data_IF_202185975303
#
_entry.id   IF_202185975303
#
_cell.length_a   1.000
_cell.length_b   1.000
_cell.length_c   1.000
_cell.angle_alpha   90.00
_cell.angle_beta   90.00
_cell.angle_gamma   90.00
#
_symmetry.space_group_name_H-M   'P 1'
#
loop_
_entity.id
_entity.type
_entity.pdbx_description
1 polymer ?
2 non-polymer ?
3 water ?
#
# COMPACT_ATOMS: atom_id res chain seq x y z
N UNK A 2 18.28 -32.86 -17.25
CA UNK A 2 18.23 -31.38 -17.10
C UNK A 2 18.90 -30.95 -15.79
N UNK A 3 18.58 -29.76 -15.29
CA UNK A 3 19.29 -29.19 -14.14
C UNK A 3 18.47 -28.16 -13.33
N UNK A 4 18.84 -28.04 -12.06
CA UNK A 4 18.15 -27.18 -11.08
C UNK A 4 18.63 -25.73 -11.08
N UNK A 5 19.64 -25.48 -11.88
CA UNK A 5 20.23 -24.16 -12.05
C UNK A 5 19.81 -23.67 -13.42
N UNK A 6 19.54 -22.37 -13.53
CA UNK A 6 19.00 -21.77 -14.73
C UNK A 6 19.51 -20.33 -14.87
N UNK A 7 19.78 -19.89 -16.09
CA UNK A 7 20.08 -18.50 -16.38
C UNK A 7 18.77 -17.78 -16.70
N UNK A 8 18.63 -16.59 -16.12
CA UNK A 8 17.46 -15.75 -16.33
C UNK A 8 17.91 -14.30 -16.50
N UNK A 9 17.06 -13.48 -17.07
CA UNK A 9 17.40 -12.10 -17.37
C UNK A 9 16.14 -11.23 -17.30
N UNK A 10 16.19 -10.17 -16.52
CA UNK A 10 15.05 -9.28 -16.45
C UNK A 10 15.34 -8.10 -15.54
N UNK A 11 14.25 -7.41 -15.21
CA UNK A 11 14.28 -6.14 -14.53
C UNK A 11 13.77 -6.29 -13.10
N UNK A 12 14.57 -5.73 -12.19
CA UNK A 12 14.29 -5.75 -10.77
C UNK A 12 13.16 -4.76 -10.52
N UNK A 13 12.05 -5.25 -10.00
CA UNK A 13 10.89 -4.41 -9.67
C UNK A 13 10.65 -4.20 -8.18
N UNK A 14 11.28 -5.01 -7.33
CA UNK A 14 11.20 -4.87 -5.89
C UNK A 14 12.45 -5.48 -5.26
N UNK A 15 12.94 -4.81 -4.22
CA UNK A 15 14.12 -5.22 -3.44
C UNK A 15 13.75 -5.12 -1.97
N UNK A 16 13.88 -6.23 -1.25
CA UNK A 16 13.75 -6.30 0.20
C UNK A 16 15.10 -6.68 0.81
N UNK A 17 15.58 -5.83 1.71
CA UNK A 17 16.72 -6.13 2.57
C UNK A 17 16.13 -6.72 3.83
N UNK A 18 16.52 -7.96 4.08
CA UNK A 18 16.00 -8.78 5.16
C UNK A 18 16.78 -8.51 6.46
N UNK A 19 16.23 -8.78 7.64
CA UNK A 19 17.00 -8.56 8.88
C UNK A 19 18.36 -9.28 8.92
N UNK A 20 18.45 -10.47 8.33
CA UNK A 20 19.71 -11.19 8.15
C UNK A 20 20.69 -10.66 7.11
N UNK A 21 20.33 -9.64 6.35
CA UNK A 21 21.23 -9.11 5.34
C UNK A 21 21.12 -9.83 3.99
N UNK A 22 20.08 -10.65 3.83
CA UNK A 22 19.75 -11.19 2.52
C UNK A 22 19.02 -10.13 1.68
N UNK A 23 19.06 -10.29 0.36
CA UNK A 23 18.33 -9.43 -0.55
C UNK A 23 17.34 -10.27 -1.33
N UNK A 24 16.06 -10.01 -1.16
CA UNK A 24 14.99 -10.71 -1.86
C UNK A 24 14.50 -9.79 -2.97
N UNK A 25 14.54 -10.29 -4.19
CA UNK A 25 14.14 -9.48 -5.34
C UNK A 25 13.03 -10.14 -6.12
N UNK A 26 12.17 -9.30 -6.68
CA UNK A 26 11.25 -9.76 -7.69
C UNK A 26 11.72 -9.18 -9.02
N UNK A 27 11.71 -10.02 -10.04
CA UNK A 27 12.07 -9.61 -11.38
C UNK A 27 10.93 -9.87 -12.34
N UNK A 28 10.78 -8.96 -13.29
CA UNK A 28 9.99 -9.27 -14.47
C UNK A 28 10.96 -9.66 -15.58
N UNK A 29 10.67 -10.81 -16.20
CA UNK A 29 11.48 -11.42 -17.26
C UNK A 29 10.63 -11.91 -18.43
N UNK A 30 11.27 -12.12 -19.59
CA UNK A 30 10.55 -12.62 -20.75
C UNK A 30 9.92 -14.00 -20.55
N UNK A 31 10.37 -14.74 -19.55
CA UNK A 31 9.75 -16.02 -19.20
C UNK A 31 8.84 -16.00 -17.99
N UNK A 32 8.47 -14.83 -17.49
CA UNK A 32 7.55 -14.74 -16.39
C UNK A 32 8.13 -13.95 -15.23
N UNK A 33 7.32 -13.83 -14.18
CA UNK A 33 7.76 -13.21 -12.95
C UNK A 33 8.69 -14.16 -12.21
N UNK A 34 9.71 -13.63 -11.53
CA UNK A 34 10.68 -14.42 -10.79
C UNK A 34 10.96 -13.75 -9.44
N UNK A 35 10.81 -14.52 -8.37
CA UNK A 35 11.21 -14.13 -7.01
C UNK A 35 12.43 -14.96 -6.61
N UNK A 36 13.44 -14.31 -6.06
CA UNK A 36 14.66 -14.98 -5.64
C UNK A 36 15.37 -14.20 -4.54
N UNK A 37 16.26 -14.88 -3.83
CA UNK A 37 16.98 -14.36 -2.67
C UNK A 37 18.48 -14.44 -2.91
N UNK A 38 19.20 -13.34 -2.72
CA UNK A 38 20.65 -13.32 -2.71
C UNK A 38 21.09 -13.36 -1.24
N UNK A 39 21.55 -14.54 -0.81
CA UNK A 39 21.89 -14.75 0.60
C UNK A 39 23.18 -14.01 0.95
N UNK A 40 23.21 -13.48 2.17
CA UNK A 40 24.23 -12.55 2.60
C UNK A 40 24.55 -11.53 1.53
N UNK A 41 23.53 -11.13 0.78
CA UNK A 41 23.72 -10.32 -0.41
C UNK A 41 24.13 -8.88 -0.19
N UNK A 42 23.66 -8.26 0.89
CA UNK A 42 23.97 -6.85 1.12
C UNK A 42 25.47 -6.65 1.31
N UNK A 43 26.11 -7.60 1.98
CA UNK A 43 27.55 -7.55 2.25
C UNK A 43 28.36 -8.48 1.35
N UNK A 44 28.16 -8.37 0.03
CA UNK A 44 29.05 -9.02 -0.94
C UNK A 44 28.99 -8.34 -2.32
N UNK A 45 29.32 -9.07 -3.39
CA UNK A 45 29.46 -8.49 -4.72
C UNK A 45 28.18 -8.17 -5.49
N UNK A 46 27.03 -8.62 -4.99
CA UNK A 46 25.77 -8.59 -5.73
C UNK A 46 24.81 -7.47 -5.36
N UNK A 47 25.14 -6.72 -4.30
CA UNK A 47 24.23 -5.75 -3.70
C UNK A 47 23.83 -4.62 -4.65
N UNK A 48 24.80 -4.05 -5.34
CA UNK A 48 24.55 -2.88 -6.17
C UNK A 48 23.82 -3.23 -7.47
N UNK A 49 24.14 -4.38 -8.06
CA UNK A 49 23.45 -4.83 -9.26
C UNK A 49 21.96 -5.09 -9.04
N UNK A 50 21.55 -5.65 -7.90
CA UNK A 50 20.15 -6.00 -7.72
C UNK A 50 19.30 -4.81 -7.24
N UNK A 51 19.40 -3.65 -7.90
CA UNK A 51 18.59 -2.52 -7.47
C UNK A 51 17.46 -2.23 -8.44
N UNK A 52 16.47 -1.50 -7.95
CA UNK A 52 15.26 -1.25 -8.72
C UNK A 52 15.60 -0.73 -10.11
N UNK A 53 14.92 -1.33 -11.08
CA UNK A 53 14.92 -0.87 -12.45
C UNK A 53 16.15 -1.32 -13.23
N UNK A 54 17.08 -2.03 -12.60
CA UNK A 54 18.21 -2.59 -13.35
C UNK A 54 17.77 -3.81 -14.14
N UNK A 55 18.26 -3.95 -15.36
CA UNK A 55 18.11 -5.16 -16.15
C UNK A 55 19.33 -6.00 -15.78
N UNK A 56 19.10 -7.14 -15.13
CA UNK A 56 20.17 -8.03 -14.69
C UNK A 56 20.07 -9.41 -15.32
N UNK A 57 21.23 -10.04 -15.49
CA UNK A 57 21.34 -11.45 -15.79
C UNK A 57 21.70 -12.16 -14.49
N UNK A 58 20.98 -13.23 -14.18
CA UNK A 58 21.15 -13.95 -12.93
C UNK A 58 21.20 -15.44 -13.21
N UNK A 59 22.09 -16.11 -12.50
CA UNK A 59 22.05 -17.56 -12.40
C UNK A 59 21.34 -17.91 -11.11
N UNK A 60 20.27 -18.68 -11.21
CA UNK A 60 19.50 -19.03 -10.03
C UNK A 60 19.41 -20.53 -9.83
N UNK A 61 19.38 -20.92 -8.57
CA UNK A 61 19.27 -22.32 -8.17
C UNK A 61 17.94 -22.55 -7.46
N UNK A 62 17.13 -23.47 -7.96
CA UNK A 62 15.94 -23.93 -7.26
C UNK A 62 16.21 -25.29 -6.60
N UNK A 63 16.33 -25.24 -5.28
CA UNK A 63 16.39 -26.42 -4.45
C UNK A 63 15.23 -27.37 -4.68
N UNK A 64 15.38 -28.60 -4.19
CA UNK A 64 14.35 -29.63 -4.37
C UNK A 64 13.16 -29.40 -3.46
N UNK A 65 13.36 -28.72 -2.33
CA UNK A 65 12.30 -28.50 -1.35
C UNK A 65 12.95 -27.87 -0.13
N UNK A 67 11.90 -23.45 -1.34
CA UNK A 67 10.97 -23.08 -2.41
C UNK A 67 11.28 -21.75 -3.09
N UNK A 68 11.99 -20.85 -2.42
CA UNK A 68 12.51 -19.63 -3.05
C UNK A 68 13.83 -19.88 -3.78
N UNK A 69 13.90 -19.53 -5.06
CA UNK A 69 15.12 -19.65 -5.83
C UNK A 69 16.21 -18.75 -5.25
N UNK A 70 17.44 -19.24 -5.29
CA UNK A 70 18.56 -18.52 -4.69
C UNK A 70 19.44 -18.00 -5.81
N UNK A 71 19.94 -16.78 -5.69
CA UNK A 71 20.75 -16.14 -6.72
C UNK A 71 22.21 -16.52 -6.46
N UNK A 72 22.85 -17.11 -7.47
CA UNK A 72 24.23 -17.56 -7.34
C UNK A 72 25.16 -16.53 -7.99
N UNK A 73 24.74 -15.97 -9.11
CA UNK A 73 25.48 -14.88 -9.76
C UNK A 73 24.52 -13.84 -10.33
N UNK A 74 25.01 -12.61 -10.45
CA UNK A 74 24.22 -11.53 -11.01
C UNK A 74 25.15 -10.57 -11.75
N UNK A 75 24.74 -10.21 -12.97
CA UNK A 75 25.53 -9.37 -13.85
C UNK A 75 24.62 -8.24 -14.35
N UNK A 76 25.06 -7.00 -14.17
CA UNK A 76 24.31 -5.86 -14.68
C UNK A 76 24.36 -5.77 -16.21
N UNK A 77 23.19 -5.82 -16.85
CA UNK A 77 23.08 -5.79 -18.30
C UNK A 77 22.60 -4.46 -18.87
N UNK A 78 22.02 -3.61 -18.03
CA UNK A 78 21.35 -2.43 -18.49
C UNK A 78 20.91 -1.63 -17.28
N UNK A 79 21.20 -0.33 -17.33
CA UNK A 79 20.72 0.61 -16.33
C UNK A 79 20.23 1.87 -17.02
N UNK A 80 19.40 2.64 -16.30
CA UNK A 80 18.85 3.90 -16.75
C UNK A 80 19.11 4.92 -15.63
N UNK A 81 20.28 5.55 -15.65
CA UNK A 81 20.71 6.43 -14.55
C UNK A 81 19.79 7.62 -14.29
N UNK A 82 19.05 7.97 -15.33
CA UNK A 82 18.14 9.10 -15.32
C UNK A 82 16.88 8.84 -14.46
N UNK A 83 16.56 7.56 -14.26
CA UNK A 83 15.56 7.15 -13.27
C UNK A 83 15.86 7.58 -11.84
N UNK A 84 17.06 8.06 -11.56
CA UNK A 84 17.34 8.67 -10.26
C UNK A 84 16.71 10.06 -10.12
N UNK A 85 16.31 10.67 -11.22
CA UNK A 85 15.55 11.92 -11.12
C UNK A 85 14.20 11.60 -10.45
N UNK A 86 13.82 12.32 -9.40
CA UNK A 86 12.65 11.97 -8.60
C UNK A 86 11.32 11.77 -9.35
N UNK A 87 11.03 12.61 -10.33
CA UNK A 87 9.80 12.45 -11.10
C UNK A 87 9.79 11.19 -11.97
N UNK A 88 10.92 10.91 -12.59
CA UNK A 88 11.10 9.70 -13.38
C UNK A 88 11.08 8.46 -12.50
N UNK A 89 11.78 8.49 -11.37
CA UNK A 89 11.75 7.39 -10.44
C UNK A 89 10.30 7.04 -10.07
N UNK A 90 9.49 8.05 -9.78
CA UNK A 90 8.12 7.89 -9.35
C UNK A 90 7.28 7.14 -10.38
N UNK A 91 7.46 7.46 -11.67
CA UNK A 91 6.73 6.80 -12.74
C UNK A 91 7.28 5.39 -13.04
N UNK A 92 8.59 5.18 -12.98
CA UNK A 92 9.18 3.85 -13.07
C UNK A 92 8.59 2.96 -11.98
N UNK A 93 8.49 3.49 -10.78
CA UNK A 93 8.00 2.77 -9.61
C UNK A 93 6.51 2.40 -9.76
N UNK A 94 5.71 3.32 -10.27
CA UNK A 94 4.34 3.04 -10.63
C UNK A 94 4.24 1.90 -11.65
N UNK A 95 5.00 1.94 -12.74
CA UNK A 95 4.92 0.89 -13.75
C UNK A 95 5.25 -0.45 -13.11
N UNK A 96 6.27 -0.48 -12.25
CA UNK A 96 6.72 -1.71 -11.62
C UNK A 96 5.62 -2.35 -10.78
N UNK A 97 5.03 -1.59 -9.88
CA UNK A 97 4.01 -2.11 -8.96
C UNK A 97 2.70 -2.39 -9.72
N UNK A 98 2.42 -1.57 -10.74
CA UNK A 98 1.21 -1.76 -11.53
C UNK A 98 1.32 -3.05 -12.31
N UNK A 99 2.46 -3.26 -12.97
CA UNK A 99 2.63 -4.49 -13.75
C UNK A 99 2.53 -5.75 -12.89
N UNK A 100 3.10 -5.69 -11.70
CA UNK A 100 3.10 -6.83 -10.79
C UNK A 100 1.69 -7.15 -10.33
N UNK A 101 0.89 -6.11 -10.17
CA UNK A 101 -0.47 -6.24 -9.69
C UNK A 101 -1.38 -6.71 -10.80
N UNK A 102 -1.07 -6.34 -12.03
CA UNK A 102 -2.00 -6.56 -13.14
C UNK A 102 -1.94 -8.02 -13.62
N UNK A 103 -0.74 -8.56 -13.68
CA UNK A 103 -0.49 -9.90 -14.19
C UNK A 103 -0.39 -10.88 -13.03
N UNK A 104 -1.30 -11.85 -13.00
CA UNK A 104 -1.22 -12.96 -12.04
C UNK A 104 -0.17 -13.97 -12.50
N UNK A 105 0.18 -14.88 -11.59
CA UNK A 105 1.23 -15.87 -11.86
C UNK A 105 0.84 -16.64 -13.12
N UNK A 106 1.81 -16.83 -14.02
CA UNK A 106 1.58 -17.35 -15.36
C UNK A 106 1.13 -16.38 -16.45
N UNK A 107 0.56 -15.24 -16.10
CA UNK A 107 0.08 -14.33 -17.14
C UNK A 107 1.17 -13.45 -17.80
N UNK A 108 2.38 -13.38 -17.24
CA UNK A 108 3.40 -12.46 -17.71
C UNK A 108 4.29 -12.98 -18.84
N UNK A 109 3.95 -12.56 -20.04
CA UNK A 109 4.50 -13.12 -21.28
C UNK A 109 5.71 -12.32 -21.76
N UNK A 110 6.38 -12.84 -22.78
CA UNK A 110 7.48 -12.11 -23.39
C UNK A 110 7.04 -10.75 -23.93
N UNK A 111 5.84 -10.69 -24.51
CA UNK A 111 5.32 -9.45 -25.09
C UNK A 111 5.14 -8.42 -23.97
N UNK A 112 4.68 -8.89 -22.82
CA UNK A 112 4.48 -8.06 -21.64
C UNK A 112 5.82 -7.57 -21.14
N UNK A 113 6.82 -8.43 -21.08
CA UNK A 113 8.16 -8.04 -20.67
C UNK A 113 8.69 -6.92 -21.58
N UNK A 114 8.54 -7.09 -22.88
CA UNK A 114 9.10 -6.12 -23.82
C UNK A 114 8.45 -4.75 -23.70
N UNK A 115 7.12 -4.77 -23.58
CA UNK A 115 6.35 -3.57 -23.34
C UNK A 115 6.70 -2.93 -22.00
N UNK A 116 6.84 -3.74 -20.95
CA UNK A 116 7.28 -3.18 -19.67
C UNK A 116 8.64 -2.48 -19.73
N UNK A 117 9.62 -3.16 -20.33
CA UNK A 117 10.97 -2.60 -20.48
C UNK A 117 10.92 -1.28 -21.24
N UNK A 118 10.09 -1.22 -22.29
CA UNK A 118 9.96 0.00 -23.08
C UNK A 118 9.34 1.13 -22.26
N UNK A 119 8.44 0.77 -21.35
CA UNK A 119 7.82 1.75 -20.46
C UNK A 119 8.87 2.42 -19.60
N UNK A 120 9.80 1.64 -19.06
CA UNK A 120 10.89 2.19 -18.27
C UNK A 120 11.85 3.07 -19.10
N UNK A 121 12.21 2.64 -20.29
CA UNK A 121 12.96 3.48 -21.22
C UNK A 121 12.25 4.80 -21.49
N UNK A 122 10.97 4.75 -21.85
CA UNK A 122 10.17 5.94 -22.02
C UNK A 122 10.12 6.90 -20.85
N UNK A 123 9.97 6.35 -19.64
CA UNK A 123 9.92 7.18 -18.44
C UNK A 123 11.30 7.78 -18.20
N UNK A 124 12.33 7.01 -18.55
CA UNK A 124 13.70 7.47 -18.36
C UNK A 124 14.09 8.56 -19.36
N UNK A 125 13.55 8.50 -20.59
CA UNK A 125 14.05 9.35 -21.69
C UNK A 125 13.13 10.41 -22.26
N UNK A 126 11.82 10.26 -22.10
CA UNK A 126 10.85 11.13 -22.73
C UNK A 126 10.50 12.39 -21.91
N UNK A 127 10.16 13.48 -22.58
CA UNK A 127 9.81 14.72 -21.88
C UNK A 127 8.62 14.64 -20.91
N UNK A 128 7.65 13.76 -21.12
CA UNK A 128 6.41 13.69 -20.36
C UNK A 128 6.25 12.25 -19.82
N UNK A 129 6.96 11.94 -18.76
CA UNK A 129 6.89 10.57 -18.22
C UNK A 129 5.51 10.19 -17.69
N UNK A 130 4.69 11.11 -17.20
CA UNK A 130 3.33 10.78 -16.81
C UNK A 130 2.60 10.18 -18.02
N UNK A 131 2.79 10.80 -19.19
CA UNK A 131 2.07 10.38 -20.38
C UNK A 131 2.57 9.00 -20.83
N UNK A 132 3.88 8.77 -20.73
CA UNK A 132 4.40 7.43 -21.02
C UNK A 132 3.69 6.41 -20.13
N UNK A 133 3.57 6.71 -18.84
CA UNK A 133 2.98 5.75 -17.91
C UNK A 133 1.50 5.51 -18.17
N UNK A 134 0.74 6.56 -18.48
CA UNK A 134 -0.65 6.42 -18.88
C UNK A 134 -0.79 5.48 -20.07
N UNK A 135 0.00 5.77 -21.10
CA UNK A 135 -0.08 5.02 -22.36
C UNK A 135 0.28 3.57 -22.16
N UNK A 136 1.35 3.32 -21.41
CA UNK A 136 1.92 2.00 -21.25
C UNK A 136 1.05 1.17 -20.32
N UNK A 137 0.54 1.79 -19.27
CA UNK A 137 -0.35 1.08 -18.37
C UNK A 137 -1.64 0.61 -19.08
N UNK A 138 -2.24 1.46 -19.92
CA UNK A 138 -3.42 1.04 -20.70
C UNK A 138 -3.07 -0.02 -21.74
N UNK A 139 -1.93 0.14 -22.38
CA UNK A 139 -1.46 -0.87 -23.32
C UNK A 139 -1.27 -2.24 -22.69
N UNK A 140 -0.73 -2.29 -21.48
CA UNK A 140 -0.55 -3.55 -20.80
C UNK A 140 -1.88 -4.25 -20.51
N UNK A 141 -2.99 -3.53 -20.37
CA UNK A 141 -4.29 -4.17 -20.23
C UNK A 141 -4.60 -5.17 -21.33
N UNK A 142 -4.16 -4.89 -22.55
CA UNK A 142 -4.35 -5.80 -23.67
C UNK A 142 -3.59 -7.10 -23.59
N UNK A 143 -2.58 -7.21 -22.71
CA UNK A 143 -1.79 -8.42 -22.65
C UNK A 143 -2.12 -9.28 -21.42
N UNK A 144 -3.02 -8.77 -20.58
CA UNK A 144 -3.25 -9.37 -19.28
C UNK A 144 -4.60 -10.07 -19.33
N UNK A 145 -5.03 -10.55 -18.17
CA UNK A 145 -6.25 -11.34 -17.98
C UNK A 145 -7.59 -10.62 -17.93
N UNK A 146 -7.57 -9.33 -17.61
CA UNK A 146 -8.74 -8.45 -17.77
C UNK A 146 -9.26 -8.41 -19.21
N UNK A 147 -10.52 -7.98 -19.33
CA UNK A 147 -11.24 -7.82 -20.59
C UNK A 147 -11.76 -6.39 -20.78
N UNK A 148 -10.96 -5.60 -21.47
CA UNK A 148 -11.37 -4.24 -21.79
C UNK A 148 -12.62 -4.31 -22.69
N UNK A 149 -13.54 -3.37 -22.51
CA UNK A 149 -14.80 -3.39 -23.27
C UNK A 149 -15.37 -1.98 -23.33
N UNK A 150 -15.10 -1.28 -24.43
CA UNK A 150 -15.53 0.10 -24.69
C UNK A 150 -16.56 0.31 -25.80
N UNK A 151 -16.95 -0.75 -26.51
CA UNK A 151 -17.90 -0.65 -27.61
C UNK A 151 -19.36 -0.58 -27.17
N UNK A 152 -19.69 -1.06 -25.98
CA UNK A 152 -21.06 -1.06 -25.50
C UNK A 152 -21.21 -0.62 -24.04
N UNK A 153 -22.32 0.02 -23.71
CA UNK A 153 -22.59 0.42 -22.35
C UNK A 153 -22.51 -0.80 -21.45
N UNK A 154 -21.80 -0.66 -20.34
CA UNK A 154 -21.56 -1.77 -19.43
C UNK A 154 -22.86 -2.22 -18.75
N UNK A 155 -23.90 -1.39 -18.76
CA UNK A 155 -25.15 -1.78 -18.11
C UNK A 155 -26.18 -2.33 -19.10
N UNK A 156 -26.60 -1.53 -20.08
CA UNK A 156 -27.66 -1.94 -21.00
C UNK A 156 -27.18 -2.46 -22.36
N UNK A 157 -25.92 -2.20 -22.71
CA UNK A 157 -25.36 -2.72 -23.93
C UNK A 157 -25.41 -1.80 -25.13
N UNK A 158 -25.98 -0.61 -24.99
CA UNK A 158 -26.04 0.39 -26.06
C UNK A 158 -24.68 0.74 -26.66
N UNK A 159 -24.65 0.82 -27.98
CA UNK A 159 -23.39 1.07 -28.70
C UNK A 159 -22.77 2.43 -28.41
N UNK A 160 -21.44 2.45 -28.36
CA UNK A 160 -20.67 3.68 -28.27
C UNK A 160 -20.96 4.58 -27.07
N UNK A 161 -20.88 4.04 -25.85
CA UNK A 161 -21.11 4.83 -24.65
C UNK A 161 -20.03 5.90 -24.47
N UNK A 162 -20.41 7.04 -23.90
CA UNK A 162 -19.50 8.15 -23.76
C UNK A 162 -19.28 8.59 -22.32
N UNK A 163 -19.87 7.87 -21.37
CA UNK A 163 -19.85 8.36 -19.99
C UNK A 163 -19.07 7.48 -19.03
N UNK A 164 -18.61 8.08 -17.94
CA UNK A 164 -17.91 7.35 -16.89
C UNK A 164 -18.78 6.27 -16.26
N UNK A 165 -18.15 5.19 -15.82
CA UNK A 165 -18.76 4.05 -15.16
C UNK A 165 -18.12 3.98 -13.76
N UNK A 166 -18.68 4.63 -12.76
CA UNK A 166 -18.09 4.60 -11.41
C UNK A 166 -18.13 3.24 -10.72
N UNK A 167 -19.01 2.33 -11.12
CA UNK A 167 -19.07 1.01 -10.50
C UNK A 167 -18.09 -0.03 -11.06
N UNK A 168 -17.92 -0.06 -12.38
CA UNK A 168 -17.15 -1.11 -13.01
C UNK A 168 -15.91 -0.61 -13.73
N UNK A 169 -15.78 0.70 -13.87
CA UNK A 169 -14.67 1.29 -14.59
C UNK A 169 -14.61 1.09 -16.10
N UNK A 170 -15.75 0.78 -16.70
CA UNK A 170 -15.89 0.68 -18.15
C UNK A 170 -16.49 2.00 -18.64
N UNK A 171 -17.51 1.97 -19.49
CA UNK A 171 -18.25 3.14 -19.93
C UNK A 171 -19.76 2.91 -19.95
N UNK A 172 -20.54 3.95 -19.71
CA UNK A 172 -22.00 3.92 -19.67
C UNK A 172 -22.57 4.83 -20.75
N UNK A 173 -23.77 4.50 -21.25
CA UNK A 173 -24.47 5.40 -22.18
C UNK A 173 -25.13 6.54 -21.41
N UNK A 174 -25.61 7.52 -22.17
CA UNK A 174 -26.23 8.72 -21.62
C UNK A 174 -27.45 8.38 -20.77
N UNK A 175 -28.13 7.27 -21.06
CA UNK A 175 -29.30 6.89 -20.29
C UNK A 175 -28.96 6.19 -18.98
N UNK A 176 -27.86 5.46 -18.91
CA UNK A 176 -27.50 4.73 -17.70
C UNK A 176 -26.64 5.58 -16.78
N UNK A 177 -26.07 6.66 -17.30
CA UNK A 177 -25.09 7.48 -16.61
C UNK A 177 -25.74 8.59 -15.79
N UNK A 178 -25.13 8.92 -14.66
CA UNK A 178 -25.53 10.05 -13.85
C UNK A 178 -24.46 11.15 -13.89
N UNK A 179 -23.35 10.91 -14.57
CA UNK A 179 -22.30 11.90 -14.76
C UNK A 179 -22.21 12.39 -16.20
N UNK A 180 -21.69 13.58 -16.41
CA UNK A 180 -21.51 14.11 -17.77
C UNK A 180 -20.54 13.30 -18.61
N UNK A 181 -20.60 13.42 -19.93
CA UNK A 181 -19.76 12.60 -20.81
C UNK A 181 -18.28 12.94 -20.64
N UNK A 182 -17.39 11.96 -20.88
CA UNK A 182 -15.99 12.26 -21.00
C UNK A 182 -15.80 13.22 -22.18
N UNK A 183 -14.86 14.15 -22.06
CA UNK A 183 -14.54 15.01 -23.21
C UNK A 183 -13.90 14.21 -24.32
N UNK A 184 -13.96 14.76 -25.52
CA UNK A 184 -13.59 14.02 -26.72
C UNK A 184 -12.19 13.38 -26.74
N UNK A 185 -11.16 14.06 -26.23
CA UNK A 185 -9.81 13.49 -26.28
C UNK A 185 -9.71 12.35 -25.27
N UNK A 186 -10.40 12.46 -24.13
CA UNK A 186 -10.46 11.37 -23.17
C UNK A 186 -11.13 10.13 -23.76
N UNK A 187 -12.26 10.34 -24.42
CA UNK A 187 -13.00 9.26 -25.04
C UNK A 187 -12.16 8.57 -26.10
N UNK A 188 -11.46 9.38 -26.88
CA UNK A 188 -10.67 8.82 -27.95
C UNK A 188 -9.54 7.94 -27.41
N UNK A 189 -8.90 8.42 -26.35
CA UNK A 189 -7.90 7.62 -25.67
C UNK A 189 -8.46 6.30 -25.14
N UNK A 190 -9.55 6.41 -24.39
CA UNK A 190 -10.16 5.24 -23.78
C UNK A 190 -10.55 4.19 -24.82
N UNK A 191 -11.05 4.61 -25.98
CA UNK A 191 -11.54 3.71 -27.01
C UNK A 191 -10.45 3.03 -27.81
N UNK A 192 -9.27 3.62 -27.84
CA UNK A 192 -8.23 3.17 -28.75
C UNK A 192 -6.88 2.87 -28.10
N UNK A 193 -6.71 3.18 -26.82
CA UNK A 193 -5.41 3.10 -26.19
C UNK A 193 -4.86 1.68 -26.17
N UNK A 194 -5.74 0.69 -26.01
CA UNK A 194 -5.29 -0.69 -26.03
C UNK A 194 -4.74 -1.18 -27.38
N UNK A 195 -5.35 -0.76 -28.48
CA UNK A 195 -5.03 -1.23 -29.83
C UNK A 195 -3.96 -0.38 -30.52
N UNK A 196 -4.02 0.93 -30.31
CA UNK A 196 -3.07 1.86 -30.91
C UNK A 196 -1.65 1.55 -30.51
N UNK A 197 -0.72 1.71 -31.44
CA UNK A 197 0.69 1.58 -31.09
C UNK A 197 1.06 2.62 -30.04
N UNK A 198 2.02 2.29 -29.19
CA UNK A 198 2.47 3.27 -28.20
C UNK A 198 3.14 4.48 -28.85
N UNK A 199 3.84 4.26 -29.95
CA UNK A 199 4.38 5.38 -30.70
C UNK A 199 3.30 6.37 -31.14
N UNK A 200 2.25 5.88 -31.76
CA UNK A 200 1.09 6.71 -32.11
C UNK A 200 0.50 7.46 -30.93
N UNK A 201 0.29 6.80 -29.80
CA UNK A 201 -0.24 7.46 -28.62
C UNK A 201 0.65 8.54 -28.01
N UNK A 202 1.96 8.32 -28.03
CA UNK A 202 2.92 9.29 -27.52
C UNK A 202 2.83 10.62 -28.28
N UNK A 203 2.37 10.56 -29.52
CA UNK A 203 2.25 11.74 -30.36
C UNK A 203 0.96 12.51 -30.07
N UNK A 204 -0.01 11.87 -29.42
CA UNK A 204 -1.26 12.54 -29.08
C UNK A 204 -1.54 12.67 -27.59
N UNK A 205 -0.69 13.37 -26.84
CA UNK A 205 -0.94 13.47 -25.39
C UNK A 205 -2.28 14.12 -25.05
N UNK A 206 -2.92 13.64 -23.99
CA UNK A 206 -4.12 14.25 -23.46
C UNK A 206 -3.61 15.33 -22.52
N UNK A 207 -4.26 16.49 -22.52
CA UNK A 207 -3.83 17.59 -21.66
C UNK A 207 -3.93 17.20 -20.21
N UNK A 208 -3.08 17.85 -19.41
CA UNK A 208 -2.87 17.50 -18.01
C UNK A 208 -4.18 17.58 -17.23
N UNK A 209 -5.03 18.53 -17.60
CA UNK A 209 -6.30 18.73 -16.92
C UNK A 209 -7.17 17.49 -17.05
N UNK A 210 -7.09 16.78 -18.18
CA UNK A 210 -7.92 15.59 -18.41
C UNK A 210 -7.34 14.27 -17.92
N UNK A 211 -6.14 14.30 -17.36
CA UNK A 211 -5.49 13.06 -16.98
C UNK A 211 -6.03 12.39 -15.71
N UNK A 212 -6.40 13.14 -14.68
CA UNK A 212 -7.00 12.49 -13.50
C UNK A 212 -8.16 11.56 -13.86
N UNK A 213 -8.99 11.93 -14.83
CA UNK A 213 -10.06 11.07 -15.32
C UNK A 213 -9.55 9.72 -15.85
N UNK A 214 -8.45 9.78 -16.62
CA UNK A 214 -7.78 8.60 -17.13
C UNK A 214 -7.18 7.69 -16.04
N UNK A 215 -6.54 8.29 -15.04
CA UNK A 215 -5.99 7.53 -13.93
C UNK A 215 -7.12 6.88 -13.15
N UNK A 216 -8.22 7.61 -12.97
CA UNK A 216 -9.33 7.11 -12.16
C UNK A 216 -9.99 5.91 -12.80
N UNK A 217 -10.19 5.98 -14.11
CA UNK A 217 -10.85 4.92 -14.83
C UNK A 217 -10.00 3.66 -14.79
N UNK A 218 -8.70 3.85 -14.97
CA UNK A 218 -7.73 2.76 -14.89
C UNK A 218 -7.79 2.05 -13.54
N UNK A 219 -7.81 2.83 -12.45
CA UNK A 219 -7.84 2.32 -11.08
C UNK A 219 -9.10 1.51 -10.79
N UNK A 220 -10.26 2.04 -11.18
CA UNK A 220 -11.53 1.37 -10.98
C UNK A 220 -11.59 0.07 -11.78
N UNK A 221 -11.27 0.15 -13.07
CA UNK A 221 -11.29 -1.01 -13.92
C UNK A 221 -10.39 -2.13 -13.40
N UNK A 222 -9.14 -1.82 -13.08
CA UNK A 222 -8.18 -2.84 -12.67
C UNK A 222 -8.60 -3.50 -11.34
N UNK A 223 -9.03 -2.68 -10.39
CA UNK A 223 -9.46 -3.12 -9.08
C UNK A 223 -10.73 -3.96 -9.19
N UNK A 224 -11.68 -3.63 -10.08
CA UNK A 224 -12.85 -4.48 -10.26
C UNK A 224 -12.49 -5.78 -10.98
N UNK A 225 -11.62 -5.74 -11.97
CA UNK A 225 -11.35 -6.90 -12.81
C UNK A 225 -10.36 -7.87 -12.19
N UNK A 226 -9.39 -7.37 -11.42
CA UNK A 226 -8.27 -8.19 -10.97
C UNK A 226 -8.34 -8.26 -9.46
N UNK A 227 -8.26 -9.45 -8.89
CA UNK A 227 -8.08 -9.55 -7.45
C UNK A 227 -6.81 -8.92 -6.88
N UNK A 228 -6.86 -8.52 -5.61
CA UNK A 228 -5.68 -8.08 -4.90
C UNK A 228 -5.90 -6.80 -4.09
N UNK A 229 -4.82 -6.25 -3.56
CA UNK A 229 -4.85 -5.06 -2.73
C UNK A 229 -4.66 -3.80 -3.58
N UNK A 230 -4.00 -3.94 -4.72
CA UNK A 230 -3.80 -2.79 -5.59
C UNK A 230 -3.18 -1.60 -4.84
N UNK A 231 -2.11 -1.93 -4.11
CA UNK A 231 -1.24 -0.96 -3.47
C UNK A 231 -0.51 -0.03 -4.44
N UNK A 232 -0.42 -0.44 -5.69
CA UNK A 232 0.17 0.41 -6.73
C UNK A 232 -0.56 1.73 -6.86
N UNK A 233 -1.80 1.80 -6.39
CA UNK A 233 -2.54 3.05 -6.40
C UNK A 233 -1.98 4.15 -5.49
N UNK A 234 -1.13 3.79 -4.54
CA UNK A 234 -0.32 4.74 -3.79
C UNK A 234 0.58 5.61 -4.68
N UNK A 235 0.92 5.11 -5.86
CA UNK A 235 1.80 5.82 -6.75
C UNK A 235 1.16 6.59 -7.90
N UNK A 236 -0.16 6.54 -8.02
CA UNK A 236 -0.84 7.29 -9.08
C UNK A 236 -0.73 8.78 -8.75
N UNK A 237 -0.44 9.67 -9.70
CA UNK A 237 -0.26 11.09 -9.37
C UNK A 237 -1.41 11.62 -8.51
N UNK A 238 -1.08 12.27 -7.41
CA UNK A 238 -2.02 12.66 -6.37
C UNK A 238 -1.66 13.97 -5.65
N UNK A 239 -0.80 14.77 -6.27
CA UNK A 239 -0.31 16.01 -5.70
C UNK A 239 1.20 16.14 -5.72
N UNK A 240 1.67 17.39 -5.67
CA UNK A 240 3.09 17.70 -5.54
C UNK A 240 3.41 18.16 -4.11
N UNK A 241 4.30 17.47 -3.40
CA UNK A 241 4.70 17.87 -2.04
C UNK A 241 5.04 19.35 -1.87
N UNK A 242 4.80 19.89 -0.68
CA UNK A 242 4.90 21.32 -0.42
C UNK A 242 6.34 21.85 -0.47
N UNK A 243 7.08 21.79 0.65
CA UNK A 243 8.42 22.37 0.72
C UNK A 243 9.36 21.71 1.73
N UNK A 244 10.66 21.79 1.46
CA UNK A 244 11.71 21.35 2.38
C UNK A 244 12.46 22.56 2.92
N UNK B 1 -15.16 19.70 16.46
CA UNK B 1 -14.60 20.98 15.92
C UNK B 1 -15.22 22.18 16.62
N UNK B 2 -14.38 23.10 17.08
CA UNK B 2 -14.84 24.20 17.93
C UNK B 2 -14.75 25.57 17.23
N UNK B 3 -14.70 25.55 15.90
CA UNK B 3 -14.91 26.71 15.03
C UNK B 3 -15.44 26.26 13.67
N UNK B 4 -15.83 27.20 12.82
CA UNK B 4 -16.33 26.93 11.47
C UNK B 4 -15.29 26.63 10.39
N UNK B 5 -14.30 27.51 10.26
CA UNK B 5 -13.17 27.28 9.37
C UNK B 5 -11.93 26.93 10.19
N UNK B 6 -11.07 26.07 9.63
CA UNK B 6 -9.93 25.53 10.38
C UNK B 6 -8.91 24.88 9.45
N UNK B 7 -7.64 25.08 9.82
CA UNK B 7 -6.50 24.47 9.16
C UNK B 7 -6.05 23.28 9.99
N UNK B 8 -5.93 22.15 9.32
CA UNK B 8 -5.59 20.89 9.98
C UNK B 8 -4.55 20.14 9.16
N UNK B 9 -3.79 19.30 9.84
CA UNK B 9 -2.75 18.54 9.18
C UNK B 9 -2.73 17.14 9.78
N UNK B 10 -2.74 16.13 8.93
CA UNK B 10 -2.57 14.76 9.37
C UNK B 10 -2.51 13.74 8.26
N UNK B 11 -2.73 12.49 8.65
CA UNK B 11 -2.54 11.36 7.76
C UNK B 11 -3.90 10.76 7.46
N UNK B 12 -4.16 10.62 6.17
CA UNK B 12 -5.35 9.93 5.72
C UNK B 12 -5.30 8.46 6.11
N UNK B 13 -6.23 8.04 6.96
CA UNK B 13 -6.32 6.63 7.30
C UNK B 13 -7.46 5.83 6.67
N UNK B 14 -8.34 6.52 5.96
CA UNK B 14 -9.44 5.86 5.27
C UNK B 14 -9.89 6.79 4.16
N UNK B 15 -10.21 6.15 3.04
CA UNK B 15 -10.54 6.83 1.80
C UNK B 15 -11.53 6.00 1.00
N UNK B 16 -12.60 6.66 0.57
CA UNK B 16 -13.69 6.11 -0.24
C UNK B 16 -14.04 7.19 -1.26
N UNK B 17 -14.10 6.83 -2.54
CA UNK B 17 -14.65 7.70 -3.57
C UNK B 17 -16.04 7.21 -3.93
N UNK B 18 -17.01 8.09 -3.73
CA UNK B 18 -18.45 7.86 -3.86
C UNK B 18 -18.81 7.82 -5.34
N UNK B 19 -19.85 7.11 -5.76
CA UNK B 19 -20.24 7.11 -7.18
C UNK B 19 -20.38 8.50 -7.83
N UNK B 20 -20.74 9.50 -7.03
CA UNK B 20 -20.79 10.89 -7.48
C UNK B 20 -19.42 11.60 -7.59
N UNK B 21 -18.34 10.97 -7.16
CA UNK B 21 -17.03 11.57 -7.32
C UNK B 21 -16.54 12.32 -6.09
N UNK B 22 -17.29 12.25 -4.98
CA UNK B 22 -16.80 12.82 -3.73
C UNK B 22 -15.85 11.90 -2.96
N UNK B 23 -14.73 12.46 -2.51
CA UNK B 23 -13.76 11.79 -1.67
C UNK B 23 -14.09 11.96 -0.21
N UNK B 24 -14.39 10.86 0.45
CA UNK B 24 -14.66 10.89 1.87
C UNK B 24 -13.48 10.27 2.62
N UNK B 25 -12.93 10.99 3.59
CA UNK B 25 -11.73 10.57 4.30
C UNK B 25 -11.87 10.69 5.81
N UNK B 26 -11.14 9.81 6.51
CA UNK B 26 -10.78 10.04 7.89
C UNK B 26 -9.29 10.34 8.01
N UNK B 27 -8.98 11.38 8.78
CA UNK B 27 -7.61 11.77 9.03
C UNK B 27 -7.33 11.57 10.51
N UNK B 28 -6.12 11.11 10.82
CA UNK B 28 -5.57 11.28 12.16
C UNK B 28 -4.70 12.52 12.16
N UNK B 29 -4.94 13.42 13.12
CA UNK B 29 -4.19 14.67 13.26
C UNK B 29 -3.71 14.82 14.69
N UNK B 30 -2.76 15.73 14.92
CA UNK B 30 -2.36 16.03 16.30
C UNK B 30 -3.50 16.47 17.22
N UNK B 31 -4.59 17.01 16.68
CA UNK B 31 -5.72 17.45 17.50
C UNK B 31 -6.85 16.42 17.53
N UNK B 32 -6.63 15.21 17.01
CA UNK B 32 -7.62 14.15 17.04
C UNK B 32 -8.04 13.65 15.66
N UNK B 33 -9.01 12.74 15.63
CA UNK B 33 -9.54 12.17 14.40
C UNK B 33 -10.40 13.23 13.72
N UNK B 34 -10.36 13.28 12.41
CA UNK B 34 -11.18 14.23 11.66
C UNK B 34 -11.77 13.56 10.43
N UNK B 35 -13.10 13.48 10.36
CA UNK B 35 -13.76 12.98 9.16
C UNK B 35 -14.18 14.12 8.25
N UNK B 36 -13.99 13.95 6.95
CA UNK B 36 -14.22 15.04 6.00
C UNK B 36 -14.59 14.56 4.59
N UNK B 37 -15.11 15.49 3.81
CA UNK B 37 -15.55 15.22 2.44
C UNK B 37 -14.98 16.28 1.52
N UNK B 38 -14.38 15.85 0.41
CA UNK B 38 -14.00 16.76 -0.68
C UNK B 38 -14.96 16.56 -1.82
N UNK B 39 -15.79 17.58 -2.06
CA UNK B 39 -16.87 17.51 -3.03
C UNK B 39 -16.31 17.69 -4.43
N UNK B 40 -16.33 16.61 -5.19
CA UNK B 40 -15.59 16.52 -6.45
C UNK B 40 -14.12 16.18 -6.22
N UNK B 45 -10.07 19.28 -8.69
CA UNK B 45 -9.70 20.69 -8.51
C UNK B 45 -8.66 20.87 -7.39
N UNK B 46 -8.73 20.09 -6.33
CA UNK B 46 -7.83 20.23 -5.19
C UNK B 46 -6.36 19.92 -5.50
N UNK B 47 -5.45 20.49 -4.73
CA UNK B 47 -4.01 20.27 -4.90
C UNK B 47 -3.51 18.86 -4.55
N UNK B 48 -4.29 18.13 -3.75
CA UNK B 48 -4.03 16.76 -3.33
C UNK B 48 -5.33 15.99 -3.45
N UNK B 49 -5.24 14.75 -3.92
CA UNK B 49 -6.40 13.88 -4.02
C UNK B 49 -6.58 13.09 -2.72
N UNK B 50 -5.90 13.52 -1.66
CA UNK B 50 -6.02 12.92 -0.32
C UNK B 50 -5.81 11.41 -0.30
N UNK B 51 -4.72 10.93 -0.90
CA UNK B 51 -4.47 9.50 -1.00
C UNK B 51 -4.19 8.88 0.36
N UNK B 52 -4.58 7.62 0.49
CA UNK B 52 -4.39 6.84 1.71
C UNK B 52 -2.93 6.92 2.16
N UNK B 53 -2.75 7.03 3.48
CA UNK B 53 -1.46 7.15 4.14
C UNK B 53 -0.66 8.41 3.83
N UNK B 54 -1.21 9.32 3.03
CA UNK B 54 -0.54 10.60 2.83
C UNK B 54 -0.70 11.54 4.01
N UNK B 55 0.37 12.29 4.26
CA UNK B 55 0.34 13.36 5.23
C UNK B 55 -0.09 14.61 4.48
N UNK B 56 -1.25 15.15 4.82
CA UNK B 56 -1.83 16.25 4.07
C UNK B 56 -2.15 17.41 4.99
N UNK B 57 -2.09 18.63 4.45
CA UNK B 57 -2.63 19.80 5.09
C UNK B 57 -3.92 20.17 4.39
N UNK B 58 -4.98 20.37 5.18
CA UNK B 58 -6.29 20.74 4.66
C UNK B 58 -6.81 22.00 5.33
N UNK B 59 -7.66 22.71 4.60
CA UNK B 59 -8.55 23.70 5.21
C UNK B 59 -9.98 23.18 5.06
N UNK B 60 -10.66 23.05 6.18
CA UNK B 60 -12.03 22.58 6.21
C UNK B 60 -13.03 23.61 6.74
N UNK B 61 -14.23 23.58 6.17
CA UNK B 61 -15.35 24.35 6.69
C UNK B 61 -16.33 23.40 7.36
N UNK B 62 -16.76 23.71 8.56
CA UNK B 62 -17.88 22.97 9.12
C UNK B 62 -18.82 23.91 9.85
N UNK B 63 -20.04 23.97 9.33
CA UNK B 63 -21.10 24.81 9.86
C UNK B 63 -22.14 23.95 10.52
N UNK B 64 -23.21 24.58 10.99
CA UNK B 64 -24.29 23.84 11.68
C UNK B 64 -25.13 23.03 10.70
N UNK B 65 -24.97 23.22 9.40
CA UNK B 65 -25.73 22.40 8.44
C UNK B 65 -24.93 21.28 7.78
N UNK B 66 -23.65 21.12 8.11
CA UNK B 66 -22.95 20.01 7.51
C UNK B 66 -22.53 18.89 8.46
N UNK B 67 -22.98 17.69 8.09
CA UNK B 67 -22.67 16.42 8.74
C UNK B 67 -21.18 16.20 8.95
N UNK B 68 -20.45 16.36 7.84
CA UNK B 68 -19.01 16.17 7.74
C UNK B 68 -18.42 17.54 7.42
N UNK B 69 -17.20 17.77 7.93
CA UNK B 69 -16.38 18.89 7.51
C UNK B 69 -16.09 18.81 6.03
N UNK B 70 -16.14 19.96 5.38
CA UNK B 70 -16.01 20.01 3.93
C UNK B 70 -14.62 20.52 3.57
N UNK B 71 -13.88 19.79 2.74
CA UNK B 71 -12.51 20.17 2.41
C UNK B 71 -12.56 21.22 1.32
N UNK B 72 -11.92 22.36 1.59
CA UNK B 72 -11.87 23.48 0.67
C UNK B 72 -10.51 23.64 0.01
N UNK B 73 -9.44 23.25 0.72
CA UNK B 73 -8.09 23.21 0.19
C UNK B 73 -7.39 21.97 0.75
N UNK B 74 -6.48 21.41 -0.04
CA UNK B 74 -5.70 20.26 0.40
C UNK B 74 -4.36 20.29 -0.31
N UNK B 75 -3.28 20.21 0.46
CA UNK B 75 -1.93 20.06 -0.09
C UNK B 75 -1.19 18.85 0.48
N UNK B 76 -0.37 18.24 -0.36
CA UNK B 76 0.44 17.09 0.06
C UNK B 76 1.62 17.60 0.87
N UNK B 77 1.76 17.12 2.10
CA UNK B 77 2.92 17.47 2.91
C UNK B 77 4.01 16.39 2.83
N UNK B 78 3.64 15.13 2.68
CA UNK B 78 4.61 14.09 2.42
C UNK B 78 3.95 12.73 2.23
N UNK B 79 4.71 11.84 1.61
CA UNK B 79 4.24 10.51 1.28
C UNK B 79 5.35 9.50 1.46
N UNK B 80 4.96 8.24 1.66
CA UNK B 80 5.87 7.13 1.82
C UNK B 80 5.70 6.18 0.62
N UNK B 81 6.43 6.39 -0.45
CA UNK B 81 6.20 5.61 -1.68
C UNK B 81 6.33 4.10 -1.50
N UNK B 82 7.16 3.62 -0.57
CA UNK B 82 7.33 2.18 -0.42
C UNK B 82 6.13 1.48 0.22
N UNK B 83 5.17 2.27 0.70
CA UNK B 83 3.86 1.72 1.06
C UNK B 83 3.11 1.16 -0.15
N UNK B 84 3.65 1.36 -1.36
CA UNK B 84 3.09 0.78 -2.57
C UNK B 84 3.40 -0.71 -2.69
N UNK B 85 4.35 -1.18 -1.88
CA UNK B 85 4.73 -2.59 -1.88
C UNK B 85 3.64 -3.33 -1.12
N UNK B 86 3.07 -4.36 -1.73
CA UNK B 86 1.89 -5.01 -1.15
C UNK B 86 1.98 -5.39 0.33
N UNK B 87 3.09 -5.96 0.78
CA UNK B 87 3.24 -6.35 2.17
C UNK B 87 3.28 -5.15 3.10
N UNK B 88 3.98 -4.11 2.67
CA UNK B 88 4.06 -2.92 3.50
C UNK B 88 2.71 -2.21 3.53
N UNK B 89 2.00 -2.21 2.40
CA UNK B 89 0.66 -1.63 2.32
C UNK B 89 -0.25 -2.33 3.32
N UNK B 90 -0.16 -3.65 3.39
CA UNK B 90 -1.07 -4.43 4.23
C UNK B 90 -0.89 -4.08 5.71
N UNK B 91 0.35 -3.96 6.16
CA UNK B 91 0.63 -3.56 7.54
C UNK B 91 0.22 -2.12 7.83
N UNK B 92 0.38 -1.23 6.85
CA UNK B 92 0.00 0.16 7.03
C UNK B 92 -1.52 0.24 7.18
N UNK B 93 -2.24 -0.53 6.39
CA UNK B 93 -3.68 -0.69 6.43
C UNK B 93 -4.12 -1.22 7.79
N UNK B 94 -3.37 -2.17 8.32
CA UNK B 94 -3.65 -2.74 9.62
C UNK B 94 -3.52 -1.66 10.70
N UNK B 95 -2.44 -0.90 10.62
CA UNK B 95 -2.19 0.17 11.57
C UNK B 95 -3.32 1.20 11.56
N UNK B 96 -3.70 1.62 10.36
CA UNK B 96 -4.78 2.57 10.14
C UNK B 96 -6.10 2.13 10.77
N UNK B 97 -6.53 0.91 10.46
CA UNK B 97 -7.76 0.33 11.00
C UNK B 97 -7.64 0.20 12.52
N UNK B 98 -6.47 -0.22 12.98
CA UNK B 98 -6.20 -0.31 14.40
C UNK B 98 -6.45 0.97 15.15
N UNK B 99 -5.84 2.05 14.67
CA UNK B 99 -5.98 3.33 15.32
C UNK B 99 -7.39 3.90 15.17
N UNK B 100 -8.08 3.56 14.09
CA UNK B 100 -9.41 4.11 13.95
C UNK B 100 -10.33 3.54 15.02
N UNK B 101 -10.25 2.22 15.18
CA UNK B 101 -11.09 1.45 16.11
C UNK B 101 -10.68 1.70 17.54
N UNK B 102 -9.38 1.93 17.75
CA UNK B 102 -8.82 2.03 19.08
C UNK B 102 -9.09 3.38 19.69
N UNK B 103 -8.97 4.45 18.91
CA UNK B 103 -9.19 5.77 19.49
C UNK B 103 -10.62 6.20 19.19
N UNK B 104 -11.52 5.83 20.11
CA UNK B 104 -12.90 6.31 20.17
C UNK B 104 -13.14 7.70 19.55
N UNK B 106 -12.53 11.62 21.06
CA UNK B 106 -11.54 12.61 21.42
C UNK B 106 -10.31 12.09 22.14
N UNK B 107 -10.01 10.80 22.04
CA UNK B 107 -8.85 10.21 22.72
C UNK B 107 -7.49 10.46 22.06
N UNK B 108 -7.49 10.80 20.77
CA UNK B 108 -6.28 10.78 19.96
C UNK B 108 -5.52 12.11 20.03
N UNK B 109 -4.33 12.05 20.62
CA UNK B 109 -3.52 13.15 21.12
C UNK B 109 -2.30 13.41 20.23
N UNK B 110 -1.50 14.43 20.54
CA UNK B 110 -0.29 14.77 19.80
C UNK B 110 0.65 13.58 19.82
N UNK B 111 0.80 12.97 20.99
CA UNK B 111 1.74 11.87 21.15
C UNK B 111 1.28 10.64 20.36
N UNK B 112 -0.01 10.34 20.36
CA UNK B 112 -0.58 9.27 19.57
C UNK B 112 -0.35 9.54 18.08
N UNK B 113 -0.56 10.76 17.64
CA UNK B 113 -0.26 11.10 16.26
C UNK B 113 1.19 10.79 15.88
N UNK B 114 2.13 11.19 16.73
CA UNK B 114 3.55 11.04 16.46
C UNK B 114 3.87 9.55 16.43
N UNK B 115 3.34 8.78 17.38
CA UNK B 115 3.55 7.35 17.36
C UNK B 115 2.94 6.65 16.12
N UNK B 116 1.72 7.05 15.76
CA UNK B 116 1.09 6.53 14.57
C UNK B 116 1.92 6.82 13.32
N UNK B 117 2.37 8.06 13.16
CA UNK B 117 3.17 8.45 12.00
C UNK B 117 4.43 7.62 11.91
N UNK B 118 5.02 7.38 13.09
CA UNK B 118 6.25 6.61 13.21
C UNK B 118 6.02 5.14 12.82
N UNK B 119 4.85 4.59 13.13
CA UNK B 119 4.49 3.24 12.75
C UNK B 119 4.45 3.10 11.24
N UNK B 120 3.91 4.10 10.58
CA UNK B 120 3.91 4.11 9.13
C UNK B 120 5.31 4.23 8.55
N UNK B 121 6.16 5.09 9.11
CA UNK B 121 7.54 5.21 8.65
C UNK B 121 8.25 3.87 8.81
N UNK B 122 8.04 3.21 9.94
CA UNK B 122 8.68 1.95 10.19
C UNK B 122 8.23 0.85 9.25
N UNK B 123 6.91 0.73 9.09
CA UNK B 123 6.36 -0.18 8.08
C UNK B 123 6.93 0.09 6.69
N UNK B 124 7.10 1.37 6.38
CA UNK B 124 7.63 1.77 5.07
C UNK B 124 9.10 1.42 4.87
N UNK B 125 9.90 1.54 5.93
CA UNK B 125 11.35 1.58 5.78
C UNK B 125 12.15 0.43 6.34
N UNK B 126 11.60 -0.26 7.33
CA UNK B 126 12.32 -1.30 8.03
C UNK B 126 12.21 -2.67 7.37
N UNK B 127 13.22 -3.49 7.56
CA UNK B 127 13.20 -4.86 7.04
C UNK B 127 12.11 -5.76 7.61
N UNK B 128 11.55 -5.48 8.78
CA UNK B 128 10.57 -6.37 9.40
C UNK B 128 9.30 -5.61 9.75
N UNK B 129 8.49 -5.30 8.75
CA UNK B 129 7.24 -4.59 8.98
C UNK B 129 6.23 -5.24 9.94
N UNK B 130 6.16 -6.56 9.92
CA UNK B 130 5.32 -7.31 10.85
C UNK B 130 5.71 -6.95 12.27
N UNK B 131 7.01 -6.97 12.56
CA UNK B 131 7.54 -6.57 13.84
C UNK B 131 7.20 -5.12 14.21
N UNK B 132 7.35 -4.17 13.28
CA UNK B 132 6.96 -2.79 13.55
C UNK B 132 5.50 -2.73 13.96
N UNK B 133 4.64 -3.47 13.27
CA UNK B 133 3.21 -3.43 13.52
C UNK B 133 2.86 -4.02 14.90
N UNK B 134 3.51 -5.11 15.29
CA UNK B 134 3.29 -5.68 16.60
C UNK B 134 3.68 -4.71 17.70
N UNK B 135 4.88 -4.14 17.58
CA UNK B 135 5.38 -3.23 18.60
C UNK B 135 4.51 -1.99 18.69
N UNK B 136 4.18 -1.43 17.53
CA UNK B 136 3.44 -0.17 17.51
C UNK B 136 2.02 -0.38 18.01
N UNK B 137 1.40 -1.52 17.70
CA UNK B 137 0.05 -1.76 18.18
C UNK B 137 -0.02 -1.77 19.71
N UNK B 138 0.91 -2.45 20.37
CA UNK B 138 1.00 -2.51 21.83
C UNK B 138 1.32 -1.14 22.39
N UNK B 139 2.25 -0.42 21.76
CA UNK B 139 2.58 0.94 22.20
C UNK B 139 1.39 1.88 22.17
N UNK B 140 0.62 1.83 21.08
CA UNK B 140 -0.58 2.63 20.95
C UNK B 140 -1.63 2.28 22.02
N UNK B 141 -1.82 1.01 22.35
CA UNK B 141 -2.67 0.65 23.50
C UNK B 141 -2.35 1.50 24.72
N UNK B 142 -1.07 1.62 25.03
CA UNK B 142 -0.61 2.54 26.06
C UNK B 142 -1.06 3.99 26.00
N UNK B 143 -1.11 4.60 24.82
CA UNK B 143 -1.54 5.99 24.72
C UNK B 143 -3.06 6.13 24.67
N UNK B 144 -3.76 5.02 24.44
CA UNK B 144 -5.22 5.00 24.49
C UNK B 144 -5.72 4.73 25.91
N UNK B 145 -7.04 4.79 26.08
CA UNK B 145 -7.63 4.38 27.35
C UNK B 145 -7.14 3.03 27.83
N UNK B 146 -7.19 2.07 26.92
CA UNK B 146 -6.81 0.69 27.19
C UNK B 146 -5.39 0.60 27.77
N UNK B 147 -5.05 -0.55 28.34
CA UNK B 147 -3.74 -0.88 28.92
C UNK B 147 -3.72 -2.32 29.46
N UNK B 148 -3.11 -3.28 28.78
CA UNK B 148 -3.05 -4.64 29.33
C UNK B 148 -2.35 -4.68 30.72
N UNK B 149 -3.09 -5.05 31.76
CA UNK B 149 -2.50 -5.28 33.07
C UNK B 149 -1.78 -6.61 32.86
N UNK B 150 -0.46 -6.57 32.88
CA UNK B 150 0.36 -7.76 32.69
C UNK B 150 1.15 -8.02 33.97
N UNK B 151 1.10 -7.08 34.90
CA UNK B 151 1.74 -7.24 36.20
C UNK B 151 1.02 -8.22 37.13
N UNK B 152 -0.23 -8.59 36.82
CA UNK B 152 -1.06 -9.40 37.70
C UNK B 152 -2.02 -10.35 37.01
N UNK B 153 -2.27 -11.51 37.61
CA UNK B 153 -3.20 -12.48 37.05
C UNK B 153 -4.51 -11.77 36.78
N UNK B 154 -5.13 -11.99 35.62
CA UNK B 154 -6.37 -11.32 35.24
C UNK B 154 -7.57 -11.89 36.00
N UNK B 155 -7.45 -13.07 36.59
CA UNK B 155 -8.53 -13.69 37.33
C UNK B 155 -8.38 -13.38 38.81
N UNK B 156 -7.25 -13.76 39.40
CA UNK B 156 -7.09 -13.60 40.85
C UNK B 156 -6.20 -12.47 41.34
N UNK B 157 -5.45 -11.84 40.44
CA UNK B 157 -4.59 -10.73 40.83
C UNK B 157 -3.18 -11.07 41.27
N UNK B 158 -2.79 -12.34 41.26
CA UNK B 158 -1.48 -12.78 41.71
C UNK B 158 -0.41 -12.12 40.86
N UNK B 159 0.68 -11.64 41.45
CA UNK B 159 1.76 -10.99 40.71
C UNK B 159 2.51 -11.84 39.68
N UNK B 160 2.94 -11.23 38.58
CA UNK B 160 3.85 -11.83 37.60
C UNK B 160 3.37 -13.13 36.95
N UNK B 161 2.16 -13.11 36.39
CA UNK B 161 1.64 -14.27 35.68
C UNK B 161 2.42 -14.64 34.41
N UNK B 162 2.44 -15.94 34.08
CA UNK B 162 3.26 -16.44 32.98
C UNK B 162 2.47 -17.16 31.89
N UNK B 163 1.16 -17.28 32.04
CA UNK B 163 0.37 -18.19 31.23
C UNK B 163 -0.62 -17.44 30.38
N UNK B 164 -1.03 -18.04 29.26
CA UNK B 164 -2.05 -17.46 28.39
C UNK B 164 -3.40 -17.20 29.05
N UNK B 165 -4.09 -16.19 28.54
CA UNK B 165 -5.43 -15.84 28.97
C UNK B 165 -6.34 -15.88 27.75
N UNK B 166 -6.82 -17.06 27.41
CA UNK B 166 -7.72 -17.25 26.26
C UNK B 166 -8.97 -16.39 26.24
N UNK B 167 -9.44 -15.97 27.41
CA UNK B 167 -10.73 -15.26 27.47
C UNK B 167 -10.53 -13.75 27.32
N UNK B 168 -9.38 -13.24 27.75
CA UNK B 168 -9.15 -11.81 27.78
C UNK B 168 -7.89 -11.30 27.13
N UNK B 169 -7.01 -12.17 26.65
CA UNK B 169 -5.75 -11.75 26.06
C UNK B 169 -4.76 -11.09 26.99
N UNK B 170 -5.00 -11.16 28.30
CA UNK B 170 -3.96 -10.75 29.25
C UNK B 170 -3.09 -11.94 29.61
N UNK B 171 -2.80 -12.09 30.91
CA UNK B 171 -2.02 -13.21 31.40
C UNK B 171 -2.69 -13.83 32.65
N UNK B 172 -2.67 -15.16 32.76
CA UNK B 172 -3.09 -15.89 33.97
C UNK B 172 -1.93 -16.47 34.76
N UNK B 173 -2.12 -16.66 36.07
CA UNK B 173 -1.10 -17.28 36.91
C UNK B 173 -1.25 -18.78 36.72
N UNK B 174 -0.27 -19.54 37.21
CA UNK B 174 -0.20 -20.98 36.98
C UNK B 174 -1.39 -21.72 37.60
N UNK B 175 -2.00 -21.17 38.66
CA UNK B 175 -3.14 -21.77 39.32
C UNK B 175 -4.49 -21.51 38.68
N UNK B 176 -4.62 -20.43 37.93
CA UNK B 176 -5.85 -20.16 37.19
C UNK B 176 -5.78 -20.65 35.75
N UNK B 177 -4.58 -20.89 35.23
CA UNK B 177 -4.37 -21.25 33.82
C UNK B 177 -4.63 -22.73 33.51
N UNK B 178 -5.13 -22.98 32.32
CA UNK B 178 -5.28 -24.33 31.75
C UNK B 178 -4.20 -24.68 30.72
N UNK B 179 -3.42 -23.70 30.29
CA UNK B 179 -2.40 -23.90 29.25
C UNK B 179 -0.99 -23.70 29.78
N UNK B 180 0.00 -24.20 29.05
CA UNK B 180 1.38 -24.12 29.55
C UNK B 180 1.85 -22.68 29.43
N UNK B 181 2.95 -22.35 30.09
CA UNK B 181 3.37 -20.95 30.14
C UNK B 181 3.85 -20.52 28.76
N UNK B 182 3.79 -19.21 28.49
CA UNK B 182 4.42 -18.62 27.32
C UNK B 182 5.95 -18.76 27.33
N UNK B 183 6.55 -18.95 26.16
CA UNK B 183 8.01 -18.91 26.02
C UNK B 183 8.54 -17.60 26.59
N UNK B 184 9.76 -17.59 27.12
CA UNK B 184 10.36 -16.37 27.68
C UNK B 184 10.36 -15.13 26.79
N UNK B 185 10.60 -15.26 25.50
CA UNK B 185 10.67 -14.06 24.66
C UNK B 185 9.28 -13.43 24.49
N UNK B 186 8.26 -14.28 24.33
CA UNK B 186 6.88 -13.82 24.27
C UNK B 186 6.48 -13.13 25.58
N UNK B 187 6.85 -13.76 26.70
CA UNK B 187 6.51 -13.21 28.00
C UNK B 187 7.16 -11.85 28.18
N UNK B 188 8.43 -11.80 27.79
CA UNK B 188 9.21 -10.57 28.00
C UNK B 188 8.53 -9.44 27.25
N UNK B 189 8.01 -9.75 26.07
CA UNK B 189 7.40 -8.73 25.22
C UNK B 189 6.06 -8.31 25.80
N UNK B 190 5.21 -9.28 26.12
CA UNK B 190 3.91 -8.95 26.71
C UNK B 190 4.03 -8.09 27.97
N UNK B 191 5.07 -8.31 28.77
CA UNK B 191 5.24 -7.56 30.00
C UNK B 191 5.77 -6.16 29.77
N UNK B 192 6.56 -5.99 28.72
CA UNK B 192 7.28 -4.73 28.56
C UNK B 192 7.01 -3.94 27.29
N UNK B 193 6.33 -4.51 26.30
CA UNK B 193 6.07 -3.82 25.03
C UNK B 193 5.44 -2.44 25.21
N UNK B 194 4.45 -2.31 26.09
CA UNK B 194 3.78 -1.02 26.27
C UNK B 194 4.69 0.10 26.78
N UNK B 195 5.65 -0.20 27.64
CA UNK B 195 6.49 0.83 28.23
C UNK B 195 7.88 0.99 27.62
N UNK B 196 8.49 -0.10 27.17
CA UNK B 196 9.72 -0.03 26.41
C UNK B 196 9.67 0.97 25.24
N UNK B 197 10.78 1.65 24.99
CA UNK B 197 10.80 2.51 23.81
C UNK B 197 10.67 1.64 22.56
N UNK B 198 10.13 2.23 21.51
CA UNK B 198 9.95 1.51 20.27
C UNK B 198 11.30 1.11 19.73
N UNK B 199 12.28 1.99 19.83
CA UNK B 199 13.62 1.58 19.46
C UNK B 199 14.16 0.38 20.24
N UNK B 200 13.98 0.32 21.56
CA UNK B 200 14.45 -0.86 22.29
C UNK B 200 13.73 -2.13 21.86
N UNK B 201 12.43 -2.02 21.60
CA UNK B 201 11.70 -3.18 21.14
C UNK B 201 12.14 -3.57 19.74
N UNK B 202 12.54 -2.60 18.91
CA UNK B 202 12.96 -2.91 17.55
C UNK B 202 14.22 -3.74 17.59
N UNK B 203 15.05 -3.54 18.61
CA UNK B 203 16.33 -4.24 18.71
C UNK B 203 16.18 -5.65 19.29
N UNK B 204 14.99 -6.01 19.77
CA UNK B 204 14.76 -7.34 20.32
C UNK B 204 13.57 -8.07 19.70
N UNK B 205 13.61 -8.30 18.39
CA UNK B 205 12.51 -8.99 17.71
C UNK B 205 12.26 -10.40 18.25
N UNK B 206 10.98 -10.75 18.37
CA UNK B 206 10.58 -12.07 18.80
C UNK B 206 10.66 -12.89 17.52
N UNK B 207 11.22 -14.10 17.57
CA UNK B 207 11.23 -14.96 16.39
C UNK B 207 9.84 -15.25 15.84
N UNK B 208 9.78 -15.52 14.53
CA UNK B 208 8.50 -15.54 13.84
C UNK B 208 7.60 -16.71 14.21
N UNK B 209 8.19 -17.81 14.67
CA UNK B 209 7.42 -18.93 15.20
C UNK B 209 6.58 -18.54 16.42
N UNK B 210 7.05 -17.56 17.18
CA UNK B 210 6.35 -17.12 18.39
C UNK B 210 5.38 -15.96 18.18
N UNK B 211 5.34 -15.40 16.98
CA UNK B 211 4.50 -14.25 16.71
C UNK B 211 3.00 -14.50 16.67
N UNK B 212 2.54 -15.65 16.19
CA UNK B 212 1.10 -15.91 16.18
C UNK B 212 0.48 -15.88 17.59
N UNK B 213 1.22 -16.32 18.60
CA UNK B 213 0.75 -16.18 19.98
C UNK B 213 0.61 -14.70 20.34
N UNK B 214 1.46 -13.83 19.81
CA UNK B 214 1.36 -12.41 20.09
C UNK B 214 0.14 -11.78 19.41
N UNK B 215 -0.08 -12.10 18.14
CA UNK B 215 -1.24 -11.60 17.42
C UNK B 215 -2.54 -12.07 18.10
N UNK B 216 -2.55 -13.31 18.58
CA UNK B 216 -3.77 -13.87 19.19
C UNK B 216 -4.10 -13.15 20.48
N UNK B 217 -3.09 -12.91 21.32
CA UNK B 217 -3.33 -12.15 22.53
C UNK B 217 -3.84 -10.73 22.26
N UNK B 218 -3.16 -10.00 21.37
CA UNK B 218 -3.58 -8.65 21.01
C UNK B 218 -5.02 -8.63 20.51
N UNK B 219 -5.32 -9.52 19.59
CA UNK B 219 -6.65 -9.53 19.01
C UNK B 219 -7.72 -9.81 20.09
N UNK B 220 -7.45 -10.79 20.95
CA UNK B 220 -8.39 -11.11 22.01
C UNK B 220 -8.59 -9.94 22.97
N UNK B 221 -7.50 -9.32 23.39
CA UNK B 221 -7.56 -8.16 24.29
C UNK B 221 -8.33 -7.00 23.69
N UNK B 222 -8.07 -6.71 22.42
CA UNK B 222 -8.76 -5.60 21.77
C UNK B 222 -10.26 -5.87 21.59
N UNK B 223 -10.64 -7.07 21.17
CA UNK B 223 -12.03 -7.44 21.03
C UNK B 223 -12.79 -7.22 22.34
N UNK B 224 -12.21 -7.72 23.42
CA UNK B 224 -12.83 -7.65 24.74
C UNK B 224 -12.90 -6.21 25.24
N UNK B 225 -11.88 -5.41 24.95
CA UNK B 225 -11.78 -4.10 25.58
C UNK B 225 -12.28 -2.96 24.69
N UNK B 226 -12.39 -3.17 23.39
CA UNK B 226 -12.58 -2.06 22.47
C UNK B 226 -13.87 -2.12 21.67
N UNK B 227 -14.48 -0.94 21.51
CA UNK B 227 -15.74 -0.79 20.81
C UNK B 227 -15.67 -0.76 19.30
N UNK B 228 -16.79 -1.17 18.70
CA UNK B 228 -16.89 -1.38 17.28
C UNK B 228 -16.42 -2.80 17.07
N UNK B 229 -17.00 -3.49 16.08
CA UNK B 229 -16.50 -4.78 15.64
C UNK B 229 -15.12 -4.55 15.05
N UNK B 230 -14.73 -5.38 14.08
CA UNK B 230 -13.45 -5.15 13.42
C UNK B 230 -13.23 -5.57 11.96
N UNK B 231 -13.26 -4.55 11.11
CA UNK B 231 -12.43 -4.53 9.92
C UNK B 231 -10.98 -4.88 10.26
N UNK B 232 -10.52 -4.46 11.44
CA UNK B 232 -9.13 -4.62 11.85
C UNK B 232 -8.78 -6.11 11.95
N UNK B 233 -9.62 -6.89 12.62
CA UNK B 233 -9.44 -8.33 12.79
C UNK B 233 -9.21 -9.06 11.48
N UNK B 234 -9.89 -8.66 10.42
CA UNK B 234 -9.75 -9.30 9.12
C UNK B 234 -8.32 -9.18 8.57
N UNK B 235 -7.59 -8.15 8.97
CA UNK B 235 -6.24 -7.91 8.47
C UNK B 235 -5.13 -8.43 9.40
N UNK B 236 -5.48 -8.96 10.56
CA UNK B 236 -4.45 -9.48 11.45
C UNK B 236 -3.88 -10.73 10.80
N UNK B 237 -2.56 -10.90 10.81
CA UNK B 237 -1.92 -12.09 10.21
C UNK B 237 -2.42 -13.44 10.73
X LIG C 1 -26.87 2.05 -21.05
X LIG D 1 -4.62 -16.39 39.13
#
# INVERSE_FOLDING_TARGET
>A
MRSRTANRSGIVIRRRVTPAGDIIVTLLTPQGKLKAIARGGVKGPLSSSLNLFHHVGVQVYQGPHNDLASVKQAVLEGALPTLAEPERYAFAHLMAEFADALFQEGEFSEQAFDLFAASLRGVAHQPDPEWVALVMSYKLLGLAGVIPQTARCARCGAPDPEHPDPLGGQLLCSKCAALPPYPPAVLDFLRHAVRRTVRASFEQPVPSADRPALWRALEKFVTVQVGGVHSWRQLVPSGVPVLS
>B
MRSRTANRSGIVIRRRVTPAGDIIVTLLTPQGKLKAIARGGVKGPLSSSLNLFHHVGVQVYQGPHNDLASVKQAVLEGALPTLAEPERYAFAHLMAEFADALFQEGEFSEQAFDLFAASLRGVAHQPDPEWVALVMSYKLLGLAGVIPQTARCARCGAPDPEHPDPLGGQLLCSKCAALPPYPPAVLDFLRHAVRRTVRASFEQPVPSADRPALWRALEKFVTVQVGGVHSWRQLVPSGVPVLS
>C hetero
1 ZN ZN
>D hetero
1 ZN ZN
#
